data_IF_806090959299
#
_entry.id   IF_806090959299
#
_cell.length_a   1.000
_cell.length_b   1.000
_cell.length_c   1.000
_cell.angle_alpha   90.00
_cell.angle_beta   90.00
_cell.angle_gamma   90.00
#
_symmetry.space_group_name_H-M   'P 1'
#
loop_
_entity.id
_entity.type
_entity.pdbx_description
1 polymer ?
#
# COMPACT_ATOMS: atom_id res chain seq x y z
N UNK A 1 9.63 -0.36 0.95
CA UNK A 1 9.14 -1.32 1.79
C UNK A 1 8.08 -1.26 2.97
N UNK A 2 7.71 -2.64 3.64
CA UNK A 2 6.66 -2.59 4.73
C UNK A 2 8.25 -2.27 5.75
N UNK A 3 7.61 -1.27 7.19
CA UNK A 3 8.17 -0.90 7.95
C UNK A 3 7.54 -1.14 9.31
N UNK A 4 8.10 0.18 10.21
CA UNK A 4 7.80 0.17 11.50
C UNK A 4 6.30 0.25 11.77
N UNK A 5 5.84 -0.50 13.12
CA UNK A 5 4.32 -0.30 13.00
C UNK A 5 3.84 0.18 14.39
N UNK A 6 3.18 1.21 14.20
CA UNK A 6 2.41 2.77 15.46
C UNK A 6 1.21 2.17 15.66
N UNK A 7 0.53 2.58 16.75
CA UNK A 7 -1.15 2.99 17.01
C UNK A 7 -1.25 4.18 16.54
N UNK A 8 -2.11 4.45 15.42
CA UNK A 8 -2.78 5.57 14.93
C UNK A 8 -4.30 5.78 15.12
N UNK A 9 -5.34 6.50 14.43
CA UNK A 9 -6.48 7.04 14.18
C UNK A 9 -7.43 5.76 14.25
N UNK A 10 -6.60 4.33 13.35
CA UNK A 10 -7.27 2.94 12.60
C UNK A 10 -6.91 1.72 13.84
N UNK A 11 -5.79 2.55 14.88
CA UNK A 11 -5.43 0.98 15.31
C UNK A 11 -4.08 0.92 14.88
N UNK A 12 -3.46 -0.78 14.73
CA UNK A 12 -2.11 -1.04 14.66
C UNK A 12 -2.19 -0.40 13.01
N UNK A 13 -1.20 0.44 12.58
CA UNK A 13 -0.69 0.99 11.27
C UNK A 13 0.69 0.33 11.25
N UNK A 14 0.85 0.32 9.76
CA UNK A 14 2.38 -0.03 9.26
C UNK A 14 2.80 1.04 8.41
N UNK A 15 4.03 1.62 8.71
CA UNK A 15 4.78 2.29 7.50
C UNK A 15 5.16 1.47 6.87
N UNK A 16 5.34 2.22 5.37
CA UNK A 16 5.87 2.45 4.12
C UNK A 16 6.79 3.07 3.49
N UNK A 17 7.93 2.35 3.00
CA UNK A 17 9.05 3.30 2.56
C UNK A 17 9.07 2.83 1.22
N UNK A 18 8.97 4.44 0.64
CA UNK A 18 9.35 3.76 -1.40
C UNK A 18 10.75 3.86 -1.34
N UNK A 19 10.98 3.21 -2.80
CA UNK A 19 12.18 2.24 -3.05
C UNK A 19 12.83 2.95 -4.49
N UNK A 20 11.51 3.77 -4.70
CA UNK A 20 12.11 4.21 -6.58
C UNK A 20 12.02 5.58 -5.96
N UNK A 21 12.94 6.81 -6.50
CA UNK A 21 13.17 7.57 -6.31
C UNK A 21 12.69 8.45 -7.37
N UNK A 22 11.61 9.73 -7.21
CA UNK A 22 10.99 10.44 -7.93
C UNK A 22 9.48 9.35 -8.95
N UNK A 23 9.84 8.48 -8.04
CA UNK A 23 7.80 7.93 -8.03
C UNK A 23 7.14 7.40 -6.95
N UNK A 24 7.67 6.95 -5.92
CA UNK A 24 7.23 7.10 -4.61
C UNK A 24 7.79 7.03 -3.16
N UNK A 25 9.42 7.89 -3.52
CA UNK A 25 10.22 8.47 -2.20
C UNK A 25 9.69 9.03 -1.45
N UNK A 26 8.52 9.82 -1.44
CA UNK A 26 7.84 10.45 -0.84
C UNK A 26 6.56 9.75 0.32
N UNK A 27 6.45 8.36 -0.18
CA UNK A 27 5.61 7.50 0.48
C UNK A 27 5.64 7.92 2.76
N UNK A 28 6.97 8.27 2.82
CA UNK A 28 6.63 8.35 4.34
C UNK A 28 6.37 9.81 4.73
N UNK A 29 6.87 10.90 4.18
CA UNK A 29 6.56 12.31 4.23
C UNK A 29 5.03 12.66 3.81
N UNK A 30 4.55 11.62 3.20
CA UNK A 30 2.53 11.84 2.69
C UNK A 30 2.03 11.16 3.75
N UNK A 31 2.57 10.57 4.43
CA UNK A 31 2.02 9.80 5.37
C UNK A 31 1.28 8.30 4.93
N UNK A 32 2.13 7.74 3.79
CA UNK A 32 1.44 6.66 3.45
C UNK A 32 1.73 5.22 4.08
N UNK A 33 0.48 5.14 4.97
CA UNK A 33 0.51 3.76 5.81
C UNK A 33 -0.25 2.44 5.15
N UNK A 34 -0.20 1.34 6.05
CA UNK A 34 -1.19 0.10 6.21
C UNK A 34 -2.13 0.19 7.00
N UNK A 35 -3.32 0.43 7.10
CA UNK A 35 -4.18 0.45 8.01
C UNK A 35 -5.90 -0.33 7.91
N UNK A 36 -6.80 -0.58 9.03
CA UNK A 36 -7.40 -1.14 9.33
C UNK A 36 -8.85 -0.22 8.40
N UNK A 37 -9.32 -0.48 8.38
CA UNK A 37 -10.48 0.47 7.59
C UNK A 37 -12.08 0.23 7.90
N UNK A 38 -13.09 0.31 8.04
CA UNK A 38 -14.18 -0.14 8.15
C UNK A 38 -15.09 -0.77 6.71
N UNK A 39 -14.39 0.44 5.68
CA UNK A 39 -15.41 0.68 4.69
C UNK A 39 -14.82 -0.66 3.73
N UNK A 40 -13.60 -1.54 4.27
CA UNK A 40 -13.39 -2.80 3.29
C UNK A 40 -13.94 -3.83 4.71
N UNK A 41 -15.21 -4.44 4.16
CA UNK A 41 -16.12 -4.94 4.44
C UNK A 41 -16.87 -6.06 2.92
N UNK A 42 -16.98 -7.14 3.30
CA UNK A 42 -17.99 -8.47 2.43
C UNK A 42 -19.20 -7.42 2.45
N UNK A 43 -19.94 -6.92 3.33
CA UNK A 43 -21.72 -6.73 3.36
C UNK A 43 -21.64 -5.48 2.13
N UNK A 44 -20.54 -4.41 2.49
CA UNK A 44 -20.64 -3.68 1.06
C UNK A 44 -20.38 -3.60 -0.25
N UNK A 45 -19.41 -4.52 -0.64
CA UNK A 45 -18.81 -5.10 -1.91
C UNK A 45 -20.32 -5.75 -2.37
N UNK A 46 -21.16 -7.04 -1.60
CA UNK A 46 -22.19 -7.49 -1.97
C UNK A 46 -23.38 -6.83 -2.62
N UNK A 47 -23.52 -5.51 -1.24
CA UNK A 47 -24.38 -4.89 -1.98
C UNK A 47 -24.87 -3.89 -2.83
N UNK A 48 -23.64 -3.18 -3.57
CA UNK A 48 -22.89 -2.00 -3.97
C UNK A 48 -21.80 -2.54 -4.97
N UNK A 49 -21.51 -3.89 -4.87
CA UNK A 49 -20.30 -4.40 -5.64
C UNK A 49 -19.04 -3.67 -5.49
N UNK A 50 -18.83 -2.47 -4.71
CA UNK A 50 -17.23 -1.86 -4.34
C UNK A 50 -17.25 -1.30 -2.80
N UNK A 51 -16.41 -1.16 -2.52
CA UNK A 51 -15.26 -1.31 -1.21
C UNK A 51 -15.44 -0.11 -1.73
N UNK A 52 -14.95 0.89 -0.04
CA UNK A 52 -14.93 2.02 0.20
C UNK A 52 -12.78 2.89 -0.60
N UNK A 53 -13.48 4.35 -0.63
CA UNK A 53 -11.56 4.55 -1.04
C UNK A 53 -10.81 4.81 -0.49
N UNK A 54 -9.06 5.11 -0.24
CA UNK A 54 -8.29 5.58 0.61
C UNK A 54 -7.78 6.73 -0.35
N UNK A 55 -7.02 7.29 -0.05
CA UNK A 55 -6.66 8.41 -0.48
C UNK A 55 -4.97 8.11 -0.66
N UNK A 56 -4.69 6.70 -0.99
CA UNK A 56 -3.56 6.47 -0.81
C UNK A 56 -2.89 5.17 0.26
N UNK A 57 -3.32 5.66 1.10
CA UNK A 57 -3.05 4.27 1.87
C UNK A 57 -3.81 2.61 1.94
N UNK A 58 -3.12 1.66 1.92
CA UNK A 58 -3.55 0.30 1.51
C UNK A 58 -4.56 0.45 2.41
N UNK A 59 -5.40 -0.21 2.62
CA UNK A 59 -6.63 -0.26 3.60
C UNK A 59 -6.97 -1.81 3.66
N UNK A 60 -6.84 -2.23 4.90
CA UNK A 60 -7.41 -3.62 4.89
C UNK A 60 -8.47 -3.89 5.72
N UNK A 61 -9.35 -5.18 5.75
CA UNK A 61 -10.52 -5.59 6.76
C UNK A 61 -9.76 -5.73 8.48
N UNK A 62 -11.05 -5.07 8.69
CA UNK A 62 -10.24 -4.32 10.73
C UNK A 62 -10.74 -6.22 10.76
N UNK A 63 -11.08 -7.02 10.57
CA UNK A 63 -10.74 -8.36 11.27
C UNK A 63 -9.30 -9.34 11.18
N UNK A 64 -8.70 -8.76 10.18
CA UNK A 64 -7.46 -9.16 9.56
C UNK A 64 -6.47 -8.11 9.53
N UNK A 65 -6.24 -7.19 9.48
CA UNK A 65 -5.55 -5.89 9.76
C UNK A 65 -4.10 -6.39 10.89
N UNK A 66 -4.69 -7.13 11.67
CA UNK A 66 -3.20 -7.37 12.90
C UNK A 66 -2.81 -8.70 12.28
N UNK A 67 -3.16 -9.35 11.81
CA UNK A 67 -2.44 -11.26 11.20
C UNK A 67 -2.03 -10.55 9.78
N UNK A 68 -2.21 -9.97 9.01
CA UNK A 68 -1.62 -9.47 7.78
C UNK A 68 -0.29 -8.75 8.15
N UNK A 69 -0.54 -7.28 9.05
CA UNK A 69 0.49 -6.31 9.09
C UNK A 69 1.42 -6.96 9.75
N UNK A 70 1.02 -8.08 10.95
CA UNK A 70 2.60 -8.65 12.26
C UNK A 70 3.15 -9.82 11.03
N UNK A 71 2.53 -10.59 10.35
CA UNK A 71 3.35 -11.34 9.24
C UNK A 71 4.35 -10.37 8.43
N UNK A 72 3.71 -9.26 7.43
CA UNK A 72 4.41 -8.63 6.48
C UNK A 72 5.50 -7.51 7.05
N UNK A 73 5.64 -7.01 8.70
CA UNK A 73 6.27 -6.14 8.95
C UNK A 73 7.77 -6.28 8.92
N UNK A 74 8.86 -4.66 8.91
CA UNK A 74 9.83 -4.83 9.07
C UNK A 74 10.89 -5.99 7.95
N UNK A 75 10.00 -5.44 6.55
CA UNK A 75 10.82 -5.74 5.02
C UNK A 75 10.87 -6.78 4.18
N UNK A 76 9.11 -6.73 4.90
CA UNK A 76 8.51 -7.26 3.14
C UNK A 76 8.31 -6.06 1.53
N UNK A 77 8.62 -6.67 0.55
CA UNK A 77 8.12 -6.14 -0.68
C UNK A 77 6.76 -5.86 -0.58
N UNK A 78 6.02 -4.56 -1.09
CA UNK A 78 4.64 -4.30 -1.42
C UNK A 78 5.02 -3.35 -2.90
N UNK A 79 4.48 -4.47 -3.75
CA UNK A 79 4.54 -3.89 -4.79
C UNK A 79 2.92 -3.73 -5.45
N UNK A 80 2.89 -2.52 -5.77
CA UNK A 80 1.73 -1.65 -6.06
C UNK A 80 1.56 -1.49 -7.66
N UNK A 81 0.74 -1.96 -8.56
CA UNK A 81 1.08 -1.48 -9.92
C UNK A 81 -0.23 -0.53 -10.79
N UNK A 82 -0.19 0.00 -11.69
CA UNK A 82 -0.72 0.48 -12.64
C UNK A 82 -0.14 0.64 -13.80
N UNK A 83 -0.93 0.53 -14.73
CA UNK A 83 -0.47 1.07 -16.28
C UNK A 83 0.00 2.45 -16.60
N UNK A 84 0.45 3.08 -15.47
CA UNK A 84 0.41 4.53 -15.73
C UNK A 84 1.36 4.54 -16.71
N UNK A 85 1.27 5.60 -17.70
CA UNK A 85 2.82 6.14 -18.46
C UNK A 85 3.68 6.56 -17.87
N UNK A 86 3.71 7.49 -17.03
CA UNK A 86 4.62 7.98 -16.40
C UNK A 86 5.84 6.56 -15.44
N UNK A 87 4.38 5.88 -14.98
CA UNK A 87 5.03 4.77 -13.95
C UNK A 87 6.32 4.20 -15.12
N UNK A 88 5.30 3.45 -16.79
CA UNK A 88 5.88 2.48 -17.26
C UNK A 88 7.22 2.95 -18.25
N UNK A 89 7.31 4.61 -18.21
CA UNK A 89 8.15 5.08 -19.09
C UNK A 89 10.03 5.25 -18.09
N UNK A 90 9.32 5.38 -16.44
CA UNK A 90 10.17 6.18 -15.46
C UNK A 90 10.97 4.92 -14.66
N UNK A 91 10.05 4.12 -14.71
CA UNK A 91 10.55 3.08 -13.29
C UNK A 91 11.57 2.58 -13.88
N UNK A 92 13.13 2.31 -12.92
CA UNK A 92 13.72 1.30 -12.87
C UNK A 92 13.33 -0.11 -13.01
N UNK A 93 12.45 -0.75 -12.41
CA UNK A 93 11.69 -1.50 -11.61
C UNK A 93 11.37 -2.52 -12.79
N UNK A 94 10.59 -1.69 -13.75
CA UNK A 94 9.72 -2.11 -15.38
C UNK A 94 10.09 -2.00 -16.21
N UNK A 95 11.69 -1.22 -16.44
CA UNK A 95 11.97 -0.96 -17.91
C UNK A 95 12.59 -2.23 -18.09
N UNK A 96 12.02 -2.53 -19.66
CA UNK A 96 12.65 -3.35 -20.34
C UNK A 96 14.08 -2.92 -20.52
N UNK A 97 14.73 -4.24 -20.42
CA UNK A 97 16.19 -4.06 -20.42
C UNK A 97 16.14 -4.37 -22.23
N UNK A 98 16.83 -2.89 -22.27
CA UNK A 98 17.53 -2.84 -23.68
C UNK A 98 18.83 -3.22 -23.05
N UNK A 99 18.75 -4.53 -24.47
CA UNK A 99 19.63 -5.38 -24.43
C UNK A 99 21.16 -4.49 -25.05
N UNK A 100 22.27 -4.39 -24.71
CA UNK A 100 23.72 -3.74 -25.17
C UNK A 100 23.51 -4.69 -26.25
#
# INVERSE_FOLDING_TARGET
>A
LTSETYIGKHGLSMRLEGEEKGINDNAISRGIVMHSAEYVNEALIRSQGYIGRSQGCPAVPPQLHKAIINKIKNGSCLFMYSPAKYYLSNSTFVAENKTV
#
